data_IF_249788951803
#
_entry.id   IF_249788951803
#
_cell.length_a   1.000
_cell.length_b   1.000
_cell.length_c   1.000
_cell.angle_alpha   90.00
_cell.angle_beta   90.00
_cell.angle_gamma   90.00
#
_symmetry.space_group_name_H-M   'P 1'
#
loop_
_entity.id
_entity.type
_entity.pdbx_description
1 polymer ?
#
# COMPACT_ATOMS: atom_id res chain seq x y z
N UNK A 1 23.88 9.51 -19.47
CA UNK A 1 23.65 9.00 -18.72
C UNK A 1 22.30 10.29 -18.61
N UNK A 2 22.14 11.00 -18.23
CA UNK A 2 20.75 11.59 -18.10
C UNK A 2 19.88 11.13 -19.25
N UNK A 3 19.98 11.85 -20.76
CA UNK A 3 19.44 11.40 -21.72
C UNK A 3 19.17 9.89 -21.94
N UNK A 4 19.89 8.79 -21.53
CA UNK A 4 19.48 7.48 -21.43
C UNK A 4 18.00 7.07 -20.11
N UNK A 5 18.22 7.81 -19.10
CA UNK A 5 17.35 7.81 -17.95
C UNK A 5 15.91 8.06 -18.26
N UNK A 6 16.31 9.70 -19.47
CA UNK A 6 15.07 9.76 -19.97
C UNK A 6 14.50 9.20 -20.58
N UNK A 7 14.64 8.53 -21.63
CA UNK A 7 14.44 7.43 -22.60
C UNK A 7 13.44 6.40 -22.07
N UNK A 8 14.67 6.48 -21.03
CA UNK A 8 13.82 5.08 -20.22
C UNK A 8 12.80 4.91 -19.65
N UNK A 9 13.02 6.17 -18.85
CA UNK A 9 12.13 6.87 -18.11
C UNK A 9 10.66 7.13 -18.85
N UNK A 10 10.52 7.72 -20.18
CA UNK A 10 9.26 7.59 -20.72
C UNK A 10 8.91 6.20 -21.58
N UNK A 11 9.48 5.28 -21.66
CA UNK A 11 9.05 3.51 -22.19
C UNK A 11 8.54 2.96 -21.20
N UNK A 12 9.04 3.49 -19.63
CA UNK A 12 8.12 3.30 -18.16
C UNK A 12 7.39 3.29 -18.35
N UNK A 13 6.78 5.13 -18.37
CA UNK A 13 5.63 5.09 -18.56
C UNK A 13 4.56 5.09 -19.40
N UNK A 14 5.26 4.89 -20.71
CA UNK A 14 4.06 4.30 -21.49
C UNK A 14 3.37 3.03 -21.22
N UNK A 15 4.39 1.94 -21.03
CA UNK A 15 4.17 0.22 -20.34
C UNK A 15 3.23 0.91 -18.78
N UNK A 16 3.33 1.43 -18.09
CA UNK A 16 2.76 1.62 -16.86
C UNK A 16 1.33 2.35 -17.17
N UNK A 17 1.12 2.93 -17.65
CA UNK A 17 -0.52 3.44 -18.69
C UNK A 17 -0.78 2.46 -19.39
N UNK A 18 -0.42 1.20 -20.02
CA UNK A 18 -1.28 0.51 -20.22
C UNK A 18 -1.37 -0.86 -19.12
N UNK A 19 -0.50 -0.70 -18.28
CA UNK A 19 -1.32 -1.92 -17.11
C UNK A 19 -1.74 -1.44 -16.02
N UNK A 20 -2.10 -0.06 -16.07
CA UNK A 20 -3.22 0.94 -15.17
C UNK A 20 -4.30 0.52 -15.97
N UNK A 21 -4.42 0.74 -17.40
CA UNK A 21 -5.55 0.39 -18.23
C UNK A 21 -6.17 -1.37 -18.67
N UNK A 22 -5.36 -1.72 -18.05
CA UNK A 22 -5.26 -3.73 -18.19
C UNK A 22 -6.76 -4.07 -17.66
N UNK A 23 -7.14 -3.44 -16.44
CA UNK A 23 -8.38 -3.79 -15.83
C UNK A 23 -9.63 -3.23 -16.17
N UNK A 24 -9.58 -2.63 -17.49
CA UNK A 24 -10.85 -1.92 -18.14
C UNK A 24 -11.54 -3.35 -18.73
N UNK A 25 -11.17 -4.58 -19.20
CA UNK A 25 -12.04 -5.27 -19.67
C UNK A 25 -13.39 -5.48 -18.08
N UNK A 26 -12.08 -5.75 -17.58
CA UNK A 26 -12.86 -6.63 -16.35
C UNK A 26 -13.79 -5.40 -15.88
N UNK A 27 -13.44 -3.93 -15.64
CA UNK A 27 -14.70 -3.33 -15.60
C UNK A 27 -15.80 -2.79 -16.17
N UNK A 28 -15.42 -3.38 -17.51
CA UNK A 28 -16.89 -3.03 -18.29
C UNK A 28 -17.65 -3.95 -18.07
N UNK A 29 -17.06 -5.57 -17.48
CA UNK A 29 -17.71 -6.40 -17.15
C UNK A 29 -18.60 -6.71 -16.06
N UNK A 30 -18.19 -6.22 -14.94
CA UNK A 30 -18.80 -5.42 -13.64
C UNK A 30 -20.05 -4.48 -13.59
N UNK A 31 -19.49 -3.42 -14.70
CA UNK A 31 -20.20 -2.60 -14.94
C UNK A 31 -21.88 -3.20 -15.64
N UNK A 32 -21.30 -4.11 -16.64
CA UNK A 32 -22.25 -4.75 -17.59
C UNK A 32 -23.41 -5.50 -16.58
N UNK A 33 -22.90 -6.56 -16.14
CA UNK A 33 -23.19 -7.41 -14.99
C UNK A 33 -24.05 -7.17 -13.36
N UNK A 34 -23.75 -5.62 -13.16
CA UNK A 34 -24.07 -4.98 -12.00
C UNK A 34 -23.82 -5.62 -11.15
N UNK A 35 -22.22 -6.03 -11.19
CA UNK A 35 -22.28 -7.37 -9.72
C UNK A 35 -20.80 -7.52 -10.36
N UNK A 36 -19.95 -7.71 -8.74
CA UNK A 36 -18.57 -7.77 -8.71
C UNK A 36 -17.99 -8.94 -8.75
N UNK A 37 -18.81 -9.64 -8.89
CA UNK A 37 -19.22 -11.78 -9.22
C UNK A 37 -18.05 -11.55 -8.30
N UNK A 38 -17.22 -12.68 -8.69
CA UNK A 38 -15.67 -13.26 -7.72
C UNK A 38 -14.60 -12.12 -7.39
N UNK A 39 -14.56 -10.77 -8.55
CA UNK A 39 -13.13 -10.58 -8.58
C UNK A 39 -13.52 -9.53 -7.06
N UNK A 40 -12.11 -9.56 -6.82
CA UNK A 40 -11.16 -9.08 -5.27
C UNK A 40 -11.39 -7.47 -5.82
N UNK A 41 -11.05 -6.70 -5.15
CA UNK A 41 -10.89 -5.16 -4.71
C UNK A 41 -9.31 -5.05 -4.51
N UNK A 42 -8.93 -5.46 -3.51
CA UNK A 42 -7.44 -6.11 -2.90
C UNK A 42 -6.32 -5.15 -3.51
N UNK A 43 -6.56 -5.30 -4.78
CA UNK A 43 -5.03 -5.15 -6.37
C UNK A 43 -5.69 -3.78 -6.37
N UNK A 44 -6.36 -3.23 -6.60
CA UNK A 44 -6.85 -1.44 -6.45
C UNK A 44 -6.71 -0.62 -5.85
N UNK A 45 -6.98 -1.19 -4.09
CA UNK A 45 -6.67 -0.53 -3.24
C UNK A 45 -5.04 -0.81 -3.14
N UNK A 46 -4.20 -1.26 -3.17
CA UNK A 46 -3.07 -1.69 -3.14
C UNK A 46 -2.18 -0.80 -4.43
N UNK A 47 -2.41 -0.87 -5.51
CA UNK A 47 -1.97 -0.23 -6.37
C UNK A 47 -2.16 1.42 -6.11
N UNK A 48 -3.56 1.96 -5.68
CA UNK A 48 -3.81 3.01 -5.23
C UNK A 48 -2.88 3.62 -4.05
N UNK A 49 -2.70 3.23 -2.70
CA UNK A 49 -1.74 3.52 -2.36
C UNK A 49 -0.24 3.67 -2.26
N UNK A 50 0.10 2.50 -3.14
CA UNK A 50 1.54 2.44 -3.31
C UNK A 50 1.33 4.00 -4.68
N UNK A 51 0.42 3.98 -5.49
CA UNK A 51 1.13 5.23 -6.50
C UNK A 51 0.77 6.11 -5.85
N UNK A 52 0.11 6.28 -4.51
CA UNK A 52 0.12 7.71 -4.27
C UNK A 52 1.47 7.91 -3.25
N UNK A 53 2.34 7.16 -2.51
CA UNK A 53 3.38 6.76 -2.40
C UNK A 53 4.52 7.46 -3.15
N UNK A 54 4.42 6.88 -4.20
CA UNK A 54 5.00 6.68 -5.19
C UNK A 54 5.62 8.02 -5.90
N UNK A 55 4.13 9.08 -6.15
CA UNK A 55 3.54 9.94 -6.03
C UNK A 55 4.31 11.36 -5.14
N UNK A 56 4.53 11.01 -4.33
CA UNK A 56 4.94 12.23 -2.85
C UNK A 56 6.03 11.99 -3.02
N UNK A 57 7.25 10.38 -3.29
CA UNK A 57 8.41 10.55 -3.07
C UNK A 57 8.69 11.15 -4.59
N UNK A 58 8.23 11.09 -5.96
CA UNK A 58 8.59 11.64 -7.10
C UNK A 58 8.02 13.55 -7.21
N UNK A 59 7.40 14.17 -6.13
CA UNK A 59 7.48 15.35 -5.64
C UNK A 59 8.25 16.11 -4.95
N UNK A 60 8.86 15.11 -4.01
CA UNK A 60 10.35 15.75 -2.94
C UNK A 60 11.39 15.78 -3.76
N UNK A 61 11.63 14.17 -4.37
CA UNK A 61 12.78 14.05 -4.99
C UNK A 61 13.07 15.14 -6.10
N UNK A 62 14.01 15.70 -6.18
CA UNK A 62 14.40 16.53 -7.69
C UNK A 62 14.51 15.47 -8.79
N UNK A 63 14.40 16.40 -9.84
CA UNK A 63 14.76 15.01 -11.13
C UNK A 63 13.47 14.01 -11.46
N UNK A 64 13.16 13.45 -10.47
CA UNK A 64 11.87 12.46 -10.50
C UNK A 64 10.24 12.75 -11.10
N UNK A 65 10.70 13.47 -11.72
CA UNK A 65 8.59 14.57 -11.96
C UNK A 65 8.32 13.22 -13.50
N UNK A 66 9.08 12.04 -13.41
CA UNK A 66 8.33 11.07 -14.45
C UNK A 66 7.44 9.91 -13.69
N UNK A 67 8.30 9.79 -12.60
CA UNK A 67 7.94 9.04 -11.38
C UNK A 67 6.12 9.81 -10.74
N UNK A 68 6.47 11.06 -10.57
CA UNK A 68 5.00 11.50 -10.04
C UNK A 68 4.03 11.45 -11.17
N UNK A 69 4.72 11.91 -12.28
CA UNK A 69 3.44 12.21 -13.46
C UNK A 69 2.57 10.21 -13.44
N UNK A 70 3.56 9.42 -13.94
CA UNK A 70 2.90 8.41 -13.94
C UNK A 70 1.83 7.77 -13.14
N UNK A 71 2.42 7.96 -11.68
CA UNK A 71 1.59 7.38 -10.52
C UNK A 71 0.68 8.26 -10.23
N UNK A 72 0.53 9.52 -10.50
CA UNK A 72 -0.56 10.68 -10.49
C UNK A 72 -1.74 10.42 -11.74
N UNK A 73 -1.18 9.78 -12.98
CA UNK A 73 -2.38 8.78 -13.59
C UNK A 73 -2.60 7.60 -12.76
N UNK A 74 -1.70 6.69 -12.06
CA UNK A 74 -2.05 5.19 -11.91
C UNK A 74 -3.46 5.96 -10.82
N UNK A 75 -3.09 7.35 -9.82
CA UNK A 75 -4.21 7.31 -8.53
C UNK A 75 -5.41 7.94 -9.30
N UNK A 76 -5.53 8.52 -10.22
CA UNK A 76 -7.21 8.80 -11.06
C UNK A 76 -7.58 7.25 -11.97
N UNK A 77 -7.14 6.87 -11.98
CA UNK A 77 -7.39 5.15 -12.85
C UNK A 77 -7.89 4.44 -11.64
N UNK A 78 -7.17 3.78 -10.82
CA UNK A 78 -7.26 3.20 -9.46
C UNK A 78 -8.13 3.43 -8.77
N UNK A 79 -8.89 5.24 -8.67
CA UNK A 79 -9.94 5.66 -8.03
C UNK A 79 -11.08 5.49 -8.37
N UNK A 80 -10.85 5.48 -10.00
CA UNK A 80 -12.50 5.49 -10.87
C UNK A 80 -12.14 3.70 -10.67
N UNK A 81 -11.52 2.70 -10.64
CA UNK A 81 -11.49 1.66 -10.28
C UNK A 81 -12.27 0.96 -8.82
N UNK A 82 -11.99 1.38 -8.17
CA UNK A 82 -11.92 1.27 -6.47
C UNK A 82 -13.31 1.94 -5.86
N UNK A 83 -14.32 2.89 -6.98
CA UNK A 83 -15.04 3.63 -7.35
C UNK A 83 -16.35 2.74 -7.36
N UNK A 84 -16.04 2.32 -8.95
CA UNK A 84 -16.73 1.63 -9.42
C UNK A 84 -17.13 0.00 -8.53
N UNK A 85 -15.82 -0.42 -8.26
CA UNK A 85 -15.98 -1.91 -7.32
C UNK A 85 -17.17 -1.31 -6.10
N UNK A 86 -16.64 -0.22 -5.22
CA UNK A 86 -17.40 0.00 -4.13
C UNK A 86 -19.32 0.23 -4.79
N UNK A 87 -19.47 0.78 -5.85
CA UNK A 87 -21.10 0.75 -6.28
C UNK A 87 -21.46 -0.61 -6.84
N UNK A 88 -20.88 -1.17 -7.66
CA UNK A 88 -21.55 -2.20 -7.56
C UNK A 88 -21.08 -4.34 -6.85
N UNK A 89 -20.41 -3.87 -5.77
CA UNK A 89 -20.29 -4.44 -4.61
C UNK A 89 -21.42 -5.22 -4.14
N UNK A 90 -21.73 -6.00 -3.81
CA UNK A 90 -22.75 -6.50 -2.73
C UNK A 90 -22.78 -5.63 -1.47
N UNK A 91 -23.81 -6.10 -0.36
CA UNK A 91 -23.83 -5.08 0.55
C UNK A 91 -22.50 -5.27 1.61
N UNK A 92 -22.05 -6.53 1.82
CA UNK A 92 -21.30 -7.48 2.62
C UNK A 92 -19.84 -6.85 1.94
N UNK A 93 -19.87 -7.07 0.64
CA UNK A 93 -18.16 -6.57 0.15
C UNK A 93 -17.44 -5.39 0.36
N UNK A 94 -18.99 -4.44 0.28
CA UNK A 94 -18.52 -3.07 0.25
C UNK A 94 -17.73 -2.86 1.89
N UNK A 95 -18.72 -3.33 2.89
CA UNK A 95 -17.88 -3.41 3.84
C UNK A 95 -16.33 -4.04 4.36
N UNK A 96 -16.87 -5.47 3.45
CA UNK A 96 -14.54 -6.08 3.48
C UNK A 96 -13.93 -5.12 2.54
N UNK A 97 -14.25 -4.49 1.77
CA UNK A 97 -13.78 -3.81 1.18
C UNK A 97 -13.15 -2.23 1.46
N UNK A 98 -13.76 -2.05 2.34
CA UNK A 98 -14.03 -0.56 3.39
C UNK A 98 -12.58 -1.22 4.59
N UNK A 99 -12.88 -1.88 4.85
CA UNK A 99 -11.99 -2.88 5.96
C UNK A 99 -10.77 -3.01 5.59
N UNK A 100 -10.77 -3.68 4.53
CA UNK A 100 -9.71 -4.07 3.46
C UNK A 100 -8.80 -2.37 3.30
N UNK A 101 -9.01 -1.49 2.82
CA UNK A 101 -8.32 -0.31 2.47
C UNK A 101 -8.09 0.57 4.00
N UNK A 102 -8.81 0.45 4.83
CA UNK A 102 -7.59 0.72 6.05
C UNK A 102 -7.16 -0.17 6.96
N UNK A 103 -7.25 -1.67 6.65
CA UNK A 103 -6.29 -2.81 7.37
C UNK A 103 -4.89 -2.42 6.51
N UNK A 104 -5.26 -2.29 5.33
CA UNK A 104 -3.77 -2.29 4.13
C UNK A 104 -3.23 -0.60 4.51
N UNK A 105 -3.65 0.57 4.65
CA UNK A 105 -3.27 2.04 5.38
C UNK A 105 -3.03 1.85 6.85
N UNK A 106 -3.64 0.71 7.60
CA UNK A 106 -2.84 0.54 9.04
C UNK A 106 -1.35 0.10 8.89
N UNK A 107 -1.88 -1.01 8.59
CA UNK A 107 -0.39 -2.00 8.38
C UNK A 107 0.91 -1.08 7.64
N UNK A 108 0.62 -0.10 6.59
CA UNK A 108 1.28 0.50 6.26
C UNK A 108 2.29 1.01 6.68
N UNK A 109 1.41 2.29 7.20
CA UNK A 109 1.73 3.02 8.78
C UNK A 109 2.34 2.49 9.72
N UNK A 110 2.26 1.42 10.11
CA UNK A 110 2.82 0.29 11.06
C UNK A 110 4.41 0.08 10.74
N UNK A 111 4.64 -0.24 9.17
CA UNK A 111 5.48 -0.77 9.02
C UNK A 111 6.61 0.70 9.26
N UNK A 112 6.26 1.88 8.43
CA UNK A 112 6.30 3.10 8.65
C UNK A 112 7.19 3.72 10.21
N UNK A 113 6.53 3.47 10.56
CA UNK A 113 6.54 3.71 11.93
C UNK A 113 8.00 3.08 12.49
N UNK A 114 7.81 1.35 12.56
CA UNK A 114 8.61 0.68 13.29
C UNK A 114 10.40 1.25 12.00
N UNK A 115 10.71 1.90 11.20
CA UNK A 115 11.54 2.60 10.57
C UNK A 115 12.65 3.42 11.88
N UNK A 116 11.70 3.90 12.67
CA UNK A 116 12.34 4.88 13.92
C UNK A 116 13.17 4.06 14.82
N UNK A 117 12.93 3.15 15.55
CA UNK A 117 13.07 1.85 15.87
C UNK A 117 14.42 1.23 15.30
N UNK A 118 14.52 0.82 13.97
CA UNK A 118 15.28 0.50 12.94
C UNK A 118 16.54 1.55 13.01
N UNK A 119 16.48 2.39 12.95
CA UNK A 119 17.29 3.75 12.97
C UNK A 119 18.25 3.86 14.62
N UNK A 120 16.96 3.83 15.73
CA UNK A 120 18.13 3.62 16.66
C UNK A 120 18.92 2.57 16.86
N UNK A 121 18.34 0.96 16.68
CA UNK A 121 18.98 -0.30 16.35
C UNK A 121 20.58 -0.09 15.46
N UNK A 122 20.23 0.61 14.28
CA UNK A 122 21.52 0.65 13.88
C UNK A 122 22.25 1.90 14.54
N UNK A 123 22.01 2.59 15.29
CA UNK A 123 23.14 3.77 16.01
C UNK A 123 23.59 2.78 17.16
N UNK A 124 22.18 2.17 17.95
CA UNK A 124 23.81 1.34 18.88
C UNK A 124 24.30 0.10 18.36
N UNK A 125 23.99 -0.16 16.92
CA UNK A 125 25.20 -1.12 16.58
C UNK A 125 26.68 -0.37 16.11
N UNK A 126 26.23 0.76 15.80
CA UNK A 126 27.30 1.35 15.48
C UNK A 126 28.27 1.60 16.31
N UNK A 127 27.55 2.88 17.52
CA UNK A 127 28.26 3.24 18.92
C UNK A 127 28.63 2.68 19.52
N UNK A 128 28.19 0.90 20.07
CA UNK A 128 28.51 0.22 20.88
C UNK A 128 27.65 0.85 22.11
N UNK A 129 26.96 1.59 22.14
CA UNK A 129 26.06 2.04 23.30
C UNK A 129 24.66 2.07 23.43
N UNK A 130 23.96 1.81 24.45
CA UNK A 130 22.41 1.66 24.63
C UNK A 130 21.77 3.08 24.77
N UNK A 131 22.40 3.80 24.70
CA UNK A 131 21.99 5.21 25.81
C UNK A 131 20.65 5.95 25.05
N UNK A 132 20.50 5.96 23.65
CA UNK A 132 19.56 6.00 22.80
C UNK A 132 18.21 5.00 23.22
N UNK A 133 18.66 3.64 23.39
CA UNK A 133 17.42 2.60 23.72
C UNK A 133 17.57 2.38 25.45
N UNK A 134 16.08 2.89 25.77
CA UNK A 134 15.88 2.75 26.99
C UNK A 134 15.25 0.95 27.24
N UNK A 135 15.95 0.45 28.36
CA UNK A 135 15.46 -0.93 28.39
C UNK A 135 13.87 -0.92 28.44
N UNK A 136 13.34 -0.56 29.42
CA UNK A 136 11.94 -0.36 30.14
C UNK A 136 11.03 -0.38 28.79
N UNK A 137 11.31 0.56 27.99
CA UNK A 137 10.57 0.95 26.80
C UNK A 137 10.50 0.35 25.83
N UNK A 138 11.22 -0.46 25.45
CA UNK A 138 11.67 -1.72 24.34
C UNK A 138 11.21 -2.90 24.48
N UNK A 139 11.36 -3.07 26.11
CA UNK A 139 10.79 -4.27 26.75
C UNK A 139 9.50 -4.04 27.00
N UNK A 140 8.28 -3.16 27.08
CA UNK A 140 6.83 -2.84 27.16
C UNK A 140 6.52 -2.85 25.85
N UNK A 141 7.15 -2.25 24.64
CA UNK A 141 7.01 -2.61 23.30
C UNK A 141 7.02 -3.51 22.66
N UNK A 142 7.63 -4.96 23.28
CA UNK A 142 8.01 -6.12 23.00
C UNK A 142 6.47 -6.91 23.74
N UNK A 143 6.20 -6.78 24.78
CA UNK A 143 5.38 -7.22 25.31
C UNK A 143 3.99 -7.04 24.54
N UNK A 144 3.79 -5.43 24.29
CA UNK A 144 2.60 -4.76 23.78
C UNK A 144 2.44 -5.61 22.22
N UNK A 145 3.25 -5.99 21.49
CA UNK A 145 3.55 -6.67 19.99
C UNK A 145 2.75 -8.13 19.90
N UNK A 146 3.80 -8.39 21.67
CA UNK A 146 3.21 -10.03 21.50
C UNK A 146 2.31 -9.83 22.21
N UNK A 147 1.09 -9.74 22.73
CA UNK A 147 0.01 -9.09 23.37
C UNK A 147 -0.79 -9.42 22.21
N UNK A 148 -0.53 -8.00 21.18
CA UNK A 148 -1.32 -7.84 19.54
C UNK A 148 -1.49 -8.79 18.49
N UNK A 149 0.17 -9.16 18.60
CA UNK A 149 0.16 -11.00 17.44
C UNK A 149 -0.71 -11.76 17.91
N UNK A 150 -0.86 -12.26 19.12
CA UNK A 150 -2.09 -13.43 19.88
C UNK A 150 -2.65 -12.94 19.94
N UNK A 151 -3.19 -12.24 20.24
CA UNK A 151 -5.00 -11.54 20.27
C UNK A 151 -4.99 -11.45 19.05
N UNK A 152 -4.47 -11.50 17.45
CA UNK A 152 -4.71 -11.45 15.90
C UNK A 152 -4.73 -12.95 15.81
N UNK A 153 -4.06 -13.80 16.60
CA UNK A 153 -3.94 -15.06 16.06
C UNK A 153 -5.02 -15.95 16.80
N UNK A 154 -5.82 -15.25 17.76
CA UNK A 154 -7.16 -16.03 18.38
C UNK A 154 -8.21 -15.28 17.61
N UNK A 155 -8.47 -14.22 16.89
CA UNK A 155 -9.77 -13.50 16.43
C UNK A 155 -9.72 -14.13 14.94
N UNK A 156 -8.82 -14.72 14.37
CA UNK A 156 -8.63 -15.03 13.32
C UNK A 156 -9.08 -14.38 12.23
N UNK A 157 -8.37 -12.76 12.41
CA UNK A 157 -8.82 -11.84 10.89
C UNK A 157 -8.13 -11.71 10.15
N UNK A 158 -8.39 -11.65 9.39
CA UNK A 158 -7.43 -12.21 8.27
C UNK A 158 -6.76 -10.52 7.51
N UNK A 159 -7.21 -9.85 7.91
CA UNK A 159 -6.33 -8.23 8.25
C UNK A 159 -5.05 -8.60 8.91
N UNK A 160 -4.74 -10.06 9.76
CA UNK A 160 -3.44 -10.49 10.71
C UNK A 160 -3.22 -11.80 9.85
N UNK A 161 -4.00 -12.28 9.43
CA UNK A 161 -3.63 -13.93 9.16
C UNK A 161 -4.12 -14.53 8.06
N UNK A 162 -4.63 -13.69 6.51
CA UNK A 162 -5.24 -14.29 5.52
C UNK A 162 -5.65 -15.66 5.35
N UNK A 163 -6.69 -15.73 4.73
CA UNK A 163 -7.21 -16.91 3.97
C UNK A 163 -8.51 -16.95 4.09
N UNK A 164 -8.94 -17.92 2.61
CA UNK A 164 -10.11 -18.12 1.83
C UNK A 164 -11.33 -18.47 2.79
#
# INVERSE_FOLDING_TARGET
MEELSFYIGIIGNIISVLMFLSPVGTFWRIIKQRSTEQFESLPYICTLLSSSLWTYYGIIKAGELLVATVNGFGILVETIYVTLFLIYAPGRSKGETRIAALGILCAGLNIVMYSSPLAVMRTVVTTKSVEYMPFFLSFFFFLNGGTWTFYALLMRDYFLLVRK
#
